data_IF_596878177627
#
_entry.id   IF_596878177627
#
_cell.length_a   1.000
_cell.length_b   1.000
_cell.length_c   1.000
_cell.angle_alpha   90.00
_cell.angle_beta   90.00
_cell.angle_gamma   90.00
#
_symmetry.space_group_name_H-M   'P 1'
#
loop_
_entity.id
_entity.type
_entity.pdbx_description
1 polymer ?
#
# COMPACT_ATOMS: atom_id res chain seq x y z
N UNK A 1 73.89 -45.85 29.45
CA UNK A 1 72.14 -46.17 29.26
C UNK A 1 71.46 -44.94 29.58
N UNK A 2 70.82 -44.65 28.65
CA UNK A 2 70.32 -43.66 28.45
C UNK A 2 68.50 -43.50 27.34
N UNK A 3 67.90 -43.47 28.02
CA UNK A 3 66.36 -43.88 28.11
C UNK A 3 65.40 -42.80 27.46
N UNK A 4 65.81 -42.21 25.85
CA UNK A 4 64.89 -41.42 25.75
C UNK A 4 63.86 -41.32 25.01
N UNK A 5 62.56 -41.55 25.85
CA UNK A 5 61.27 -41.38 25.51
C UNK A 5 61.38 -40.07 24.79
N UNK A 6 60.28 -40.24 23.74
CA UNK A 6 60.16 -38.73 22.78
C UNK A 6 58.63 -38.84 23.27
N UNK A 7 57.53 -37.87 23.18
CA UNK A 7 56.57 -37.39 23.17
C UNK A 7 55.63 -37.67 22.23
N UNK A 8 54.68 -38.14 22.16
CA UNK A 8 54.03 -38.47 20.90
C UNK A 8 52.79 -36.88 20.91
N UNK A 9 53.25 -36.37 19.61
CA UNK A 9 52.15 -35.34 19.27
C UNK A 9 50.86 -35.55 18.86
N UNK A 10 49.77 -35.50 19.86
CA UNK A 10 48.57 -35.56 19.42
C UNK A 10 47.70 -34.42 19.04
N UNK A 11 47.93 -34.76 17.30
CA UNK A 11 46.98 -33.41 16.58
C UNK A 11 45.63 -33.63 16.71
N UNK A 12 45.65 -32.35 16.96
CA UNK A 12 43.76 -32.27 17.64
C UNK A 12 43.13 -32.02 15.97
N UNK A 13 42.72 -32.52 15.28
CA UNK A 13 41.57 -32.20 14.22
C UNK A 13 40.82 -31.75 14.72
N UNK A 14 40.34 -30.15 14.85
CA UNK A 14 39.27 -28.95 14.39
C UNK A 14 38.46 -29.49 13.36
N UNK A 15 37.47 -29.94 13.59
CA UNK A 15 36.23 -30.20 12.70
C UNK A 15 35.49 -29.04 12.85
N UNK A 16 36.49 -27.89 11.57
CA UNK A 16 35.46 -26.44 11.37
C UNK A 16 34.05 -26.75 10.73
N UNK A 17 33.07 -26.90 11.84
CA UNK A 17 31.33 -27.47 11.28
C UNK A 17 30.99 -25.83 10.92
N UNK A 18 31.67 -25.53 8.98
CA UNK A 18 30.85 -24.39 8.30
C UNK A 18 29.18 -24.39 8.49
N UNK A 19 28.57 -23.56 9.56
CA UNK A 19 27.05 -23.47 9.23
C UNK A 19 26.55 -22.36 7.90
N UNK A 20 26.38 -23.30 7.07
CA UNK A 20 25.81 -22.21 6.14
C UNK A 20 24.31 -21.80 6.22
N UNK A 21 24.18 -20.93 6.79
CA UNK A 21 22.61 -20.32 6.87
C UNK A 21 22.48 -19.81 5.61
N UNK A 22 21.81 -20.76 4.69
CA UNK A 22 20.63 -20.07 3.65
C UNK A 22 19.72 -19.56 3.82
N UNK A 23 19.86 -17.96 3.66
CA UNK A 23 19.24 -16.61 3.27
C UNK A 23 18.20 -17.46 2.52
N UNK A 24 17.17 -17.60 2.92
CA UNK A 24 15.67 -17.63 1.70
C UNK A 24 15.58 -15.96 1.96
N UNK A 25 15.90 -15.83 0.52
CA UNK A 25 15.34 -14.39 0.59
C UNK A 25 13.75 -14.50 -0.23
N UNK A 26 12.90 -14.56 0.21
CA UNK A 26 11.50 -14.34 0.48
C UNK A 26 11.40 -13.16 -0.82
N UNK A 27 11.26 -13.62 -1.82
CA UNK A 27 10.78 -13.06 -2.72
C UNK A 27 8.93 -12.77 -2.57
N UNK A 28 9.24 -11.70 -1.50
CA UNK A 28 7.48 -10.98 -1.93
C UNK A 28 7.15 -11.09 -3.38
N UNK A 29 6.30 -11.62 -3.72
CA UNK A 29 5.22 -11.72 -5.21
C UNK A 29 5.31 -10.01 -5.02
N UNK A 30 4.85 -9.22 -5.41
CA UNK A 30 4.70 -8.22 -5.97
C UNK A 30 3.28 -8.21 -6.86
N UNK A 31 2.33 -8.00 -5.23
CA UNK A 31 1.03 -8.47 -6.07
C UNK A 31 0.35 -7.68 -7.15
N UNK A 32 0.30 -7.86 -8.14
CA UNK A 32 -0.79 -7.75 -9.32
C UNK A 32 -1.79 -6.53 -8.76
N UNK A 33 -1.48 -5.47 -8.78
CA UNK A 33 -2.64 -4.00 -8.46
C UNK A 33 -3.31 -3.72 -9.41
N UNK A 34 -4.71 -4.66 -9.68
CA UNK A 34 -5.64 -4.26 -10.21
C UNK A 34 -6.05 -2.59 -10.34
N UNK A 35 -7.44 -2.95 -10.72
CA UNK A 35 -8.40 -1.48 -10.75
C UNK A 35 -9.29 -1.36 -9.63
N UNK A 36 -9.18 -0.41 -9.04
CA UNK A 36 -9.70 -0.10 -7.38
C UNK A 36 -11.57 -0.36 -7.99
N UNK A 37 -12.04 -0.53 -8.82
CA UNK A 37 -13.39 -1.80 -8.72
C UNK A 37 -13.19 -3.04 -8.44
N UNK A 38 -11.97 -3.24 -8.73
CA UNK A 38 -11.62 -4.94 -8.28
C UNK A 38 -11.63 -5.32 -7.05
N UNK A 39 -10.76 -4.32 -6.32
CA UNK A 39 -10.34 -4.01 -4.83
C UNK A 39 -11.82 -3.96 -4.24
N UNK A 40 -12.68 -3.21 -4.72
CA UNK A 40 -14.06 -2.68 -4.32
C UNK A 40 -14.96 -4.31 -4.94
N UNK A 41 -15.07 -5.10 -5.62
CA UNK A 41 -15.69 -6.02 -6.02
C UNK A 41 -15.98 -6.93 -5.00
N UNK A 42 -17.39 -7.24 -4.33
CA UNK A 42 -17.49 -8.18 -3.46
C UNK A 42 -17.69 -7.78 -1.72
N UNK A 43 -17.20 -8.83 -0.82
CA UNK A 43 -17.21 -8.19 0.74
C UNK A 43 -15.97 -8.42 1.35
N UNK A 44 -15.07 -7.30 0.56
CA UNK A 44 -13.61 -7.36 1.29
C UNK A 44 -13.46 -6.23 2.44
N UNK A 45 -12.39 -6.11 2.97
CA UNK A 45 -11.79 -5.12 3.32
C UNK A 45 -12.22 -4.08 3.16
N UNK A 46 -11.51 -3.63 1.56
CA UNK A 46 -11.46 -2.48 0.94
C UNK A 46 -12.91 -1.45 0.82
N UNK A 47 -13.99 -2.94 0.44
CA UNK A 47 -15.41 -2.17 0.20
C UNK A 47 -15.78 -1.77 1.71
N UNK A 48 -15.48 -2.84 2.67
CA UNK A 48 -16.06 -2.22 4.16
C UNK A 48 -15.71 -0.90 3.86
N UNK A 49 -14.67 -0.65 4.09
CA UNK A 49 -13.60 0.93 4.79
C UNK A 49 -14.04 2.08 3.52
N UNK A 50 -13.96 1.45 2.12
CA UNK A 50 -15.08 2.56 0.98
C UNK A 50 -16.32 2.97 1.78
N UNK A 51 -17.05 2.15 1.93
CA UNK A 51 -18.75 2.79 2.32
C UNK A 51 -18.40 3.52 3.12
N UNK A 52 -17.11 3.39 4.48
CA UNK A 52 -17.23 3.71 5.85
C UNK A 52 -16.81 5.30 4.93
N UNK A 53 -16.20 5.54 4.66
CA UNK A 53 -15.29 6.84 3.69
C UNK A 53 -16.55 7.50 3.21
N UNK A 54 -16.83 6.71 1.81
CA UNK A 54 -17.92 7.47 1.31
C UNK A 54 -19.34 8.22 2.03
N UNK A 55 -19.39 7.79 3.40
CA UNK A 55 -20.23 8.02 4.33
C UNK A 55 -20.00 9.57 4.70
N UNK A 56 -18.65 9.88 4.62
CA UNK A 56 -18.00 10.73 5.72
C UNK A 56 -17.66 11.89 3.66
N UNK A 57 -17.94 11.46 2.59
CA UNK A 57 -17.84 12.65 1.86
C UNK A 57 -19.09 13.59 1.37
N UNK A 58 -19.19 14.55 1.95
CA UNK A 58 -20.46 15.21 2.12
C UNK A 58 -20.43 16.54 2.05
N UNK A 59 -20.88 17.51 0.88
CA UNK A 59 -21.80 16.80 -0.09
C UNK A 59 -21.13 15.60 -1.05
N UNK A 60 -21.22 14.46 -1.50
CA UNK A 60 -21.08 13.70 -2.45
C UNK A 60 -21.45 14.25 -3.68
N UNK A 61 -20.31 14.71 -4.55
CA UNK A 61 -20.33 14.99 -6.22
C UNK A 61 -21.06 14.03 -6.95
N UNK A 62 -22.51 14.71 -7.66
CA UNK A 62 -23.07 13.22 -8.62
C UNK A 62 -22.24 12.71 -9.28
N UNK A 63 -21.20 12.49 -9.73
CA UNK A 63 -20.14 11.91 -10.43
C UNK A 63 -19.60 10.88 -9.71
N UNK A 64 -19.67 10.75 -8.22
CA UNK A 64 -18.76 9.91 -7.34
C UNK A 64 -20.18 9.36 -6.60
N UNK A 65 -21.53 9.89 -6.84
CA UNK A 65 -22.68 9.00 -6.26
C UNK A 65 -22.52 7.68 -7.09
N UNK A 66 -22.73 7.88 -8.80
CA UNK A 66 -22.82 7.07 -9.39
C UNK A 66 -21.60 5.90 -9.55
N UNK A 67 -20.39 6.08 -8.74
CA UNK A 67 -19.86 5.00 -8.68
C UNK A 67 -19.42 4.79 -7.72
N UNK A 68 -19.68 5.48 -6.71
CA UNK A 68 -20.14 4.58 -5.32
C UNK A 68 -21.20 3.88 -5.30
N UNK A 69 -22.40 3.80 -6.36
CA UNK A 69 -23.73 2.79 -6.30
C UNK A 69 -23.18 1.92 -7.48
N UNK A 70 -22.36 1.96 -8.09
CA UNK A 70 -22.34 1.06 -9.20
C UNK A 70 -21.29 0.55 -9.48
N UNK A 71 -20.37 0.94 -8.97
CA UNK A 71 -18.75 1.11 -9.62
C UNK A 71 -18.57 1.67 -11.12
N UNK A 72 -19.35 2.60 -11.86
CA UNK A 72 -19.28 2.74 -12.78
C UNK A 72 -18.86 4.29 -13.02
N UNK A 73 -18.02 4.55 -14.18
CA UNK A 73 -16.51 5.73 -13.83
C UNK A 73 -15.25 5.37 -14.64
N UNK A 74 -14.68 6.34 -14.44
CA UNK A 74 -13.46 6.05 -14.00
C UNK A 74 -12.27 5.69 -13.07
N UNK A 75 -11.81 4.55 -13.26
CA UNK A 75 -11.07 4.81 -11.83
C UNK A 75 -9.31 4.16 -12.36
N UNK A 76 -8.38 4.46 -11.33
CA UNK A 76 -7.58 4.29 -11.71
C UNK A 76 -6.72 2.90 -11.05
N UNK A 77 -5.60 2.43 -11.15
CA UNK A 77 -5.21 1.27 -10.93
C UNK A 77 -4.91 1.45 -9.31
N UNK A 78 -4.81 0.80 -8.79
CA UNK A 78 -3.98 0.50 -7.02
C UNK A 78 -2.61 0.87 -7.17
N UNK A 79 -2.22 2.00 -6.52
CA UNK A 79 -0.72 1.35 -7.08
C UNK A 79 0.13 1.64 -5.26
N UNK A 80 1.05 0.65 -5.28
CA UNK A 80 1.58 0.87 -3.92
C UNK A 80 2.56 1.80 -3.63
N UNK A 81 2.34 2.14 -2.01
CA UNK A 81 3.60 3.33 -1.78
C UNK A 81 3.72 2.98 -0.60
N UNK A 82 5.09 4.09 0.05
CA UNK A 82 5.05 4.27 1.10
C UNK A 82 4.73 5.22 1.95
N UNK A 83 4.04 5.26 2.98
CA UNK A 83 3.95 6.42 4.09
C UNK A 83 4.60 6.55 5.68
N UNK A 84 6.08 7.14 5.91
CA UNK A 84 6.27 6.76 7.02
C UNK A 84 6.68 5.17 7.54
N UNK A 85 7.22 4.80 6.71
CA UNK A 85 7.35 3.05 6.66
C UNK A 85 6.85 2.27 6.82
N UNK A 86 5.34 2.62 6.12
CA UNK A 86 3.73 2.33 6.65
C UNK A 86 3.84 1.52 4.77
N UNK A 87 2.97 0.97 4.82
CA UNK A 87 2.35 0.33 3.30
C UNK A 87 1.29 0.82 3.45
N UNK A 88 0.98 1.71 1.94
CA UNK A 88 -0.46 1.88 1.52
C UNK A 88 -0.70 1.60 0.23
N UNK A 89 -1.89 1.10 -0.71
CA UNK A 89 -2.31 1.13 -1.45
C UNK A 89 -3.18 2.63 -2.24
N UNK A 90 -2.86 3.05 -3.00
CA UNK A 90 -4.09 4.27 -3.60
C UNK A 90 -4.48 3.88 -4.63
N UNK A 91 -5.28 4.95 -4.87
CA UNK A 91 -5.92 5.09 -6.51
C UNK A 91 -7.56 6.50 -6.60
N UNK A 92 -7.97 6.27 -7.20
CA UNK A 92 -8.24 7.31 -7.83
C UNK A 92 -9.87 6.75 -8.48
N UNK A 93 -10.92 8.07 -8.76
CA UNK A 93 -11.39 8.21 -8.92
C UNK A 93 -11.84 9.46 -9.88
N UNK A 94 -12.35 9.35 -10.68
CA UNK A 94 -12.82 10.92 -11.69
C UNK A 94 -13.63 10.97 -12.61
N UNK A 95 -14.53 12.41 -12.59
CA UNK A 95 -15.48 12.71 -13.28
C UNK A 95 -15.23 12.52 -15.22
N UNK A 96 -16.02 11.65 -15.46
CA UNK A 96 -15.64 11.36 -16.79
C UNK A 96 -15.11 12.43 -17.92
N UNK A 97 -14.70 12.63 -18.47
CA UNK A 97 -13.78 13.72 -19.34
C UNK A 97 -12.89 15.24 -18.56
N UNK A 98 -13.26 14.42 -17.42
CA UNK A 98 -12.71 16.14 -16.36
C UNK A 98 -11.78 15.50 -15.30
N UNK A 99 -11.31 14.79 -15.51
CA UNK A 99 -10.17 13.70 -14.72
C UNK A 99 -9.28 14.83 -13.93
N UNK A 100 -8.53 16.29 -14.82
CA UNK A 100 -7.95 17.05 -13.99
C UNK A 100 -8.60 17.93 -13.11
N UNK A 101 -9.35 18.32 -13.41
CA UNK A 101 -10.54 19.25 -12.18
C UNK A 101 -11.16 18.16 -11.28
N UNK A 102 -11.77 17.11 -11.67
CA UNK A 102 -12.54 16.53 -10.47
C UNK A 102 -12.05 15.23 -10.52
N UNK A 103 -11.73 15.34 -8.81
CA UNK A 103 -10.67 13.53 -8.54
C UNK A 103 -10.79 13.64 -7.55
N UNK A 104 -11.51 12.13 -6.93
CA UNK A 104 -11.06 11.81 -5.61
C UNK A 104 -10.29 11.22 -5.64
N UNK A 105 -9.60 10.67 -4.65
CA UNK A 105 -8.26 10.15 -4.57
C UNK A 105 -8.76 9.19 -3.31
N UNK A 106 -8.47 8.06 -3.18
CA UNK A 106 -8.45 7.10 -2.17
C UNK A 106 -7.54 6.59 -1.47
N UNK A 107 -7.46 6.37 -0.70
CA UNK A 107 -5.86 5.64 0.22
C UNK A 107 -5.75 4.66 1.35
N UNK A 108 -5.47 3.45 0.76
CA UNK A 108 -6.27 2.38 1.50
C UNK A 108 -4.81 1.97 2.70
N UNK A 109 -4.79 1.81 3.97
CA UNK A 109 -3.61 0.95 4.33
C UNK A 109 -3.78 -0.56 3.75
N UNK A 110 -2.04 -1.46 4.00
CA UNK A 110 -2.13 -2.49 2.91
C UNK A 110 -2.96 -3.78 3.84
N UNK A 111 -3.84 -3.74 4.54
CA UNK A 111 -4.94 -4.74 4.69
C UNK A 111 -6.52 -4.11 4.23
N UNK A 112 -6.67 -3.04 3.35
CA UNK A 112 -7.83 -2.73 2.88
C UNK A 112 -8.60 -2.14 4.43
N UNK A 113 -8.34 -2.41 5.59
CA UNK A 113 -9.39 -1.81 6.36
C UNK A 113 -9.69 -0.92 7.02
N UNK A 114 -8.59 0.50 6.58
CA UNK A 114 -9.02 1.64 6.67
C UNK A 114 -9.11 2.39 5.24
N UNK A 115 -9.77 3.36 5.07
CA UNK A 115 -10.05 4.21 3.65
C UNK A 115 -9.65 6.27 4.23
N UNK A 116 -8.57 6.89 3.97
CA UNK A 116 -9.12 7.81 3.70
C UNK A 116 -9.14 8.54 2.54
N UNK A 117 -9.44 10.04 2.18
CA UNK A 117 -9.74 10.33 0.61
C UNK A 117 -9.84 11.56 0.70
N UNK A 118 -9.30 12.07 -0.58
CA UNK A 118 -9.28 13.79 -1.12
C UNK A 118 -9.78 13.88 -2.17
N UNK A 119 -10.77 14.97 -2.17
CA UNK A 119 -11.90 15.29 -3.45
C UNK A 119 -11.37 16.57 -3.90
N UNK A 120 -10.52 16.69 -4.97
CA UNK A 120 -10.19 17.85 -5.41
C UNK A 120 -9.63 18.16 -7.01
N UNK A 121 -9.18 19.33 -7.22
CA UNK A 121 -8.95 18.90 -8.79
C UNK A 121 -7.47 19.37 -8.63
N UNK A 122 -6.76 19.92 -10.41
CA UNK A 122 -5.59 20.54 -10.07
C UNK A 122 -5.12 21.34 -9.66
N UNK A 123 -6.43 22.76 -9.58
CA UNK A 123 -6.30 23.96 -9.24
C UNK A 123 -6.59 24.29 -7.76
N UNK A 124 -7.84 23.78 -6.80
CA UNK A 124 -8.29 23.67 -5.67
C UNK A 124 -7.30 22.60 -4.64
N UNK A 125 -7.73 23.27 -3.41
CA UNK A 125 -7.42 22.35 -2.14
C UNK A 125 -8.26 21.75 -2.17
N UNK A 126 -6.99 20.43 -1.92
CA UNK A 126 -8.41 19.47 -1.62
C UNK A 126 -8.99 19.22 0.19
N UNK A 127 -10.19 18.93 -0.45
CA UNK A 127 -10.78 18.38 0.89
C UNK A 127 -10.59 16.80 1.45
N UNK A 128 -9.76 16.72 2.50
CA UNK A 128 -9.67 15.27 3.26
C UNK A 128 -10.82 14.91 3.80
N UNK A 129 -11.01 13.51 3.92
CA UNK A 129 -11.51 12.65 4.92
C UNK A 129 -11.12 11.59 5.20
N UNK A 130 -11.42 11.18 6.50
CA UNK A 130 -11.13 9.61 7.14
C UNK A 130 -10.19 10.06 8.33
N UNK A 131 -9.90 11.61 8.58
CA UNK A 131 -9.05 11.79 9.50
C UNK A 131 -7.66 11.40 8.95
N UNK A 132 -6.92 11.57 7.42
CA UNK A 132 -5.59 11.22 7.19
C UNK A 132 -4.70 12.20 8.48
N UNK A 133 -3.44 11.47 8.68
CA UNK A 133 -2.29 12.07 8.57
C UNK A 133 -1.74 13.18 8.21
N UNK A 134 -0.64 14.00 8.64
CA UNK A 134 0.29 14.84 7.49
C UNK A 134 0.48 14.34 6.32
N UNK A 135 1.18 13.63 6.29
CA UNK A 135 1.88 12.50 5.17
C UNK A 135 1.00 12.20 4.34
N UNK A 136 0.22 11.45 4.97
CA UNK A 136 -1.08 10.91 4.28
C UNK A 136 -1.81 12.04 3.40
N UNK A 137 -1.85 13.10 4.11
CA UNK A 137 -2.46 14.67 3.57
C UNK A 137 -1.64 14.70 1.99
N UNK A 138 -0.30 14.79 2.64
CA UNK A 138 0.42 15.44 1.55
C UNK A 138 0.71 14.34 0.36
N UNK A 139 0.70 13.14 0.53
CA UNK A 139 0.57 12.08 -0.72
C UNK A 139 -1.03 11.64 -1.24
N UNK A 140 -1.79 12.05 -0.88
CA UNK A 140 -3.89 12.56 -1.46
C UNK A 140 -3.14 13.18 -2.57
N UNK A 141 -2.38 14.83 -1.84
CA UNK A 141 -2.88 16.02 -2.16
C UNK A 141 -1.74 15.95 -3.94
N UNK A 142 -0.81 15.07 -3.75
CA UNK A 142 -0.09 15.37 -4.81
C UNK A 142 -0.62 14.24 -5.93
N UNK A 143 -1.29 13.38 -5.71
CA UNK A 143 -2.40 12.56 -6.69
C UNK A 143 -3.49 13.55 -7.14
N UNK A 144 -3.92 13.86 -6.53
CA UNK A 144 -5.12 15.11 -7.09
C UNK A 144 -4.72 15.68 -7.76
N UNK A 145 -3.65 16.48 -8.01
CA UNK A 145 -2.78 17.67 -8.92
C UNK A 145 -2.37 16.83 -9.90
N UNK A 146 -1.80 15.61 -9.81
CA UNK A 146 -0.91 14.36 -11.13
C UNK A 146 -2.11 13.75 -11.89
#
# INVERSE_FOLDING_TARGET
MSNSKRPVSRMRLHLSLALVVLASSANAAEKETGFLFDALHGKTPYHASWDKLMKLVQPTPDWLVHFKRNFDGVAGQMTNLTIDGKPYEMSFVCKPTECGDHKFVVLFDAAGAHAYGALGGKDNAPAFFGSPTQPEQDAMAKAVKG
#
